data_IF_372640521256
#
_entry.id   IF_372640521256
#
_cell.length_a   1.000
_cell.length_b   1.000
_cell.length_c   1.000
_cell.angle_alpha   90.00
_cell.angle_beta   90.00
_cell.angle_gamma   90.00
#
_symmetry.space_group_name_H-M   'P 1'
#
loop_
_entity.id
_entity.type
_entity.pdbx_description
1 polymer ?
#
# COMPACT_ATOMS: atom_id res chain seq x y z
N UNK A 1 -8.36 6.11 -17.61
CA UNK A 1 -8.60 5.23 -17.74
C UNK A 1 -9.70 4.55 -17.90
N UNK A 2 -10.27 4.38 -19.41
CA UNK A 2 -11.67 4.02 -19.43
C UNK A 2 -12.05 2.53 -19.37
N UNK A 3 -12.68 2.52 -18.44
CA UNK A 3 -13.06 0.77 -17.68
C UNK A 3 -14.72 0.79 -18.29
N UNK A 4 -14.87 -0.59 -19.42
CA UNK A 4 -16.63 -0.74 -19.84
C UNK A 4 -16.81 -1.71 -18.46
N UNK A 5 -17.46 -0.93 -17.43
CA UNK A 5 -18.30 -1.54 -16.29
C UNK A 5 -19.69 -1.88 -17.28
N UNK A 6 -20.14 -2.98 -16.47
CA UNK A 6 -22.03 -3.61 -16.83
C UNK A 6 -21.91 -4.07 -15.15
N UNK A 7 -23.67 -3.54 -15.09
CA UNK A 7 -24.16 -4.08 -13.73
C UNK A 7 -25.04 -5.34 -14.15
N UNK A 8 -24.54 -6.05 -12.69
CA UNK A 8 -25.66 -7.18 -13.29
C UNK A 8 -26.53 -7.38 -11.91
N UNK A 9 -27.81 -7.20 -12.53
CA UNK A 9 -28.91 -7.06 -11.67
C UNK A 9 -30.10 -7.84 -11.47
N UNK A 10 -30.72 -8.25 -10.24
CA UNK A 10 -31.64 -9.42 -10.04
C UNK A 10 -32.66 -9.30 -10.47
N UNK A 11 -33.95 -10.01 -10.45
CA UNK A 11 -34.97 -9.75 -11.02
C UNK A 11 -35.80 -8.46 -10.32
N UNK A 12 -35.53 -7.37 -9.21
CA UNK A 12 -36.49 -6.70 -8.67
C UNK A 12 -35.30 -5.64 -9.45
N UNK A 13 -34.39 -5.47 -10.17
CA UNK A 13 -33.72 -4.52 -10.54
C UNK A 13 -32.29 -4.09 -9.70
N UNK A 14 -32.14 -4.62 -8.33
CA UNK A 14 -31.19 -4.59 -7.45
C UNK A 14 -29.99 -4.54 -8.04
N UNK A 15 -28.46 -4.71 -8.42
CA UNK A 15 -27.53 -4.93 -8.58
C UNK A 15 -26.62 -5.88 -7.54
N UNK A 16 -26.55 -6.90 -8.01
CA UNK A 16 -26.04 -7.48 -7.16
C UNK A 16 -24.44 -8.01 -7.58
N UNK A 17 -23.61 -7.75 -8.51
CA UNK A 17 -22.63 -7.97 -9.32
C UNK A 17 -22.17 -6.77 -10.23
N UNK A 18 -20.53 -6.26 -10.20
CA UNK A 18 -20.04 -5.85 -11.78
C UNK A 18 -19.26 -6.63 -12.24
N UNK A 19 -19.66 -6.66 -13.44
CA UNK A 19 -18.97 -7.11 -14.30
C UNK A 19 -18.45 -6.14 -15.37
N UNK A 20 -17.00 -6.74 -15.36
CA UNK A 20 -16.00 -6.15 -16.68
C UNK A 20 -14.64 -7.26 -16.98
N UNK A 21 -14.22 -6.41 -18.52
CA UNK A 21 -13.33 -7.37 -18.87
C UNK A 21 -11.53 -7.89 -17.95
N UNK A 22 -12.02 -9.50 -17.95
CA UNK A 22 -10.60 -9.27 -17.14
C UNK A 22 -9.45 -8.43 -17.13
N UNK A 23 -9.24 -8.03 -18.32
CA UNK A 23 -8.05 -7.07 -18.34
C UNK A 23 -7.95 -5.85 -17.79
N UNK A 24 -9.12 -5.49 -18.18
CA UNK A 24 -9.54 -4.21 -17.23
C UNK A 24 -9.44 -4.92 -15.79
N UNK A 25 -9.65 -5.80 -15.34
CA UNK A 25 -9.57 -6.04 -13.50
C UNK A 25 -7.96 -6.22 -13.10
N UNK A 26 -7.39 -6.84 -13.95
CA UNK A 26 -6.32 -7.04 -14.05
C UNK A 26 -4.98 -5.39 -13.88
N UNK A 27 -5.80 -4.41 -14.80
CA UNK A 27 -4.87 -3.38 -14.40
C UNK A 27 -5.53 -2.25 -13.43
N UNK A 28 -6.82 -2.80 -12.64
CA UNK A 28 -7.13 -1.87 -11.44
C UNK A 28 -6.44 -2.64 -10.63
N UNK A 29 -6.09 -3.90 -10.14
CA UNK A 29 -4.99 -4.57 -9.52
C UNK A 29 -4.03 -4.01 -9.81
N UNK A 30 -3.14 -4.22 -10.65
CA UNK A 30 -2.10 -3.60 -10.81
C UNK A 30 -1.54 -2.11 -9.95
N UNK A 31 -2.61 -1.86 -10.72
CA UNK A 31 -2.79 0.01 -9.50
C UNK A 31 -2.98 0.01 -8.68
N UNK A 32 -3.83 -0.71 -7.38
CA UNK A 32 -3.76 -0.96 -6.26
C UNK A 32 -2.55 -1.52 -5.66
N UNK A 33 -2.36 -2.74 -6.50
CA UNK A 33 -0.60 -2.81 -5.40
C UNK A 33 0.44 -1.75 -5.73
N UNK A 34 -0.01 -0.98 -6.88
CA UNK A 34 1.26 0.11 -6.44
C UNK A 34 0.79 1.50 -5.74
N UNK A 35 -0.20 1.87 -5.13
CA UNK A 35 -0.48 2.31 -3.92
C UNK A 35 -0.60 1.59 -2.93
N UNK A 36 -0.70 0.61 -2.37
CA UNK A 36 -0.38 -0.26 -0.96
C UNK A 36 1.28 -0.42 -0.99
N UNK A 37 1.52 -0.59 -2.04
CA UNK A 37 3.09 -0.28 -2.08
C UNK A 37 3.85 0.82 -1.56
N UNK A 38 3.19 1.86 -2.23
CA UNK A 38 3.58 3.47 -1.99
C UNK A 38 3.03 3.89 -0.84
N UNK A 39 1.86 3.45 -0.34
CA UNK A 39 1.72 3.69 1.28
C UNK A 39 2.43 2.78 2.23
N UNK A 40 2.68 1.82 2.18
CA UNK A 40 3.93 0.86 3.17
C UNK A 40 4.95 1.43 2.86
N UNK A 41 5.58 1.81 1.84
CA UNK A 41 6.93 2.69 1.63
C UNK A 41 6.37 4.61 2.99
N UNK A 42 5.49 4.72 2.43
CA UNK A 42 5.16 6.20 3.41
C UNK A 42 5.07 5.71 5.10
N UNK A 43 4.52 4.84 5.54
CA UNK A 43 4.23 4.16 6.41
C UNK A 43 6.19 4.27 7.38
N UNK A 44 6.86 3.26 6.28
CA UNK A 44 8.23 2.66 6.69
C UNK A 44 9.02 3.98 6.73
N UNK A 45 8.83 4.98 5.94
CA UNK A 45 9.57 6.48 5.68
C UNK A 45 9.18 7.18 7.02
N UNK A 46 7.92 7.41 7.53
CA UNK A 46 6.94 8.10 8.99
C UNK A 46 7.67 7.28 10.11
N UNK A 47 7.67 6.27 10.22
CA UNK A 47 8.58 5.11 11.17
C UNK A 47 9.98 5.50 11.30
N UNK A 48 10.65 5.68 10.62
CA UNK A 48 12.07 5.54 10.63
C UNK A 48 12.41 7.02 10.83
N UNK A 49 11.60 7.98 10.31
CA UNK A 49 11.53 9.62 10.55
C UNK A 49 11.39 10.11 12.06
N UNK A 50 10.17 8.96 12.30
CA UNK A 50 9.92 9.58 14.21
C UNK A 50 11.14 8.53 15.11
N UNK A 51 12.10 7.11 14.58
CA UNK A 51 13.23 7.18 15.28
C UNK A 51 14.07 7.90 15.39
N UNK A 52 14.47 8.36 13.76
CA UNK A 52 15.58 9.34 14.28
C UNK A 52 15.37 10.50 15.04
N UNK A 53 14.28 10.89 15.05
CA UNK A 53 13.72 12.12 15.74
C UNK A 53 13.68 11.74 17.23
N UNK A 54 13.67 10.82 17.47
CA UNK A 54 13.85 10.06 18.92
C UNK A 54 15.26 10.37 19.16
N UNK A 55 16.39 9.55 18.28
CA UNK A 55 17.63 9.83 18.40
C UNK A 55 18.18 10.41 18.75
N UNK A 56 17.77 11.59 17.96
CA UNK A 56 18.48 13.40 17.83
C UNK A 56 18.20 13.92 19.41
N UNK A 57 17.00 13.42 19.90
CA UNK A 57 16.85 13.99 21.18
C UNK A 57 17.39 13.48 22.45
N UNK A 58 17.29 11.60 22.16
CA UNK A 58 17.83 10.91 23.22
C UNK A 58 19.80 10.89 23.14
N UNK A 59 20.28 11.71 23.63
CA UNK A 59 22.15 11.94 23.49
C UNK A 59 22.48 10.30 23.75
N UNK A 60 21.91 9.05 23.72
CA UNK A 60 22.49 7.39 23.70
C UNK A 60 22.81 7.44 22.89
N UNK A 61 23.41 6.08 22.90
CA UNK A 61 24.12 5.36 21.88
C UNK A 61 23.78 5.19 20.41
N UNK A 62 23.79 5.43 19.84
CA UNK A 62 23.59 5.59 18.30
C UNK A 62 23.63 3.94 17.61
N UNK A 63 22.77 3.26 17.30
CA UNK A 63 22.41 1.79 16.62
C UNK A 63 24.24 2.06 15.70
N UNK A 64 24.85 1.44 15.58
CA UNK A 64 25.81 1.07 14.39
C UNK A 64 25.43 0.01 13.37
N UNK A 65 26.48 0.31 12.11
CA UNK A 65 25.83 -0.33 11.62
C UNK A 65 26.12 -2.16 11.21
N UNK A 66 27.79 -2.04 12.39
CA UNK A 66 27.68 -3.42 12.82
C UNK A 66 26.11 -4.07 13.80
N UNK A 67 25.59 -3.52 14.67
CA UNK A 67 24.45 -3.89 14.91
C UNK A 67 23.31 -4.18 14.53
N UNK A 68 23.27 -3.39 13.53
CA UNK A 68 22.08 -3.35 12.47
C UNK A 68 22.29 -4.76 11.71
N UNK A 69 23.40 -5.36 11.02
CA UNK A 69 24.27 -6.17 10.42
C UNK A 69 23.89 -7.71 11.16
N UNK A 70 23.54 -7.40 12.35
CA UNK A 70 23.42 -8.93 12.84
C UNK A 70 22.05 -9.04 13.34
N UNK A 71 21.62 -7.90 12.72
CA UNK A 71 19.79 -8.33 13.46
C UNK A 71 19.26 -8.50 12.45
N UNK A 72 19.44 -8.82 10.95
CA UNK A 72 18.96 -9.24 10.12
C UNK A 72 19.24 -10.96 9.86
#
# INVERSE_FOLDING_TARGET
MKIELQYVNDIHGETQAVQLPLTDWEKILNKLKKYEQALKLKSDLKEAFEQVSHLRKTKGPKQTLNDFLNEL
#
